data_IF_659817570303
#
_entry.id   IF_659817570303
#
_cell.length_a   1.000
_cell.length_b   1.000
_cell.length_c   1.000
_cell.angle_alpha   90.00
_cell.angle_beta   90.00
_cell.angle_gamma   90.00
#
_symmetry.space_group_name_H-M   'P 1'
#
loop_
_entity.id
_entity.type
_entity.pdbx_description
1 polymer ?
#
# COMPACT_ATOMS: atom_id res chain seq x y z
N UNK A 1 72.07 -49.01 33.05
CA UNK A 1 72.08 -47.40 32.64
C UNK A 1 70.51 -47.46 31.14
N UNK A 2 69.46 -47.05 32.14
CA UNK A 2 67.96 -47.13 31.40
C UNK A 2 67.96 -45.00 31.03
N UNK A 3 67.82 -45.28 29.55
CA UNK A 3 67.76 -43.65 29.07
C UNK A 3 66.06 -43.65 28.97
N UNK A 4 65.36 -42.55 29.86
CA UNK A 4 64.11 -42.27 29.59
C UNK A 4 63.71 -41.12 28.27
N UNK A 5 63.20 -41.50 27.11
CA UNK A 5 62.39 -40.51 26.18
C UNK A 5 61.75 -39.94 26.85
N UNK A 6 61.72 -38.61 26.77
CA UNK A 6 60.59 -37.97 26.68
C UNK A 6 60.53 -37.68 25.63
N UNK A 7 58.54 -37.40 25.64
CA UNK A 7 57.65 -37.38 24.44
C UNK A 7 56.85 -35.93 24.24
N UNK A 8 57.33 -34.86 23.64
CA UNK A 8 56.61 -33.90 23.89
C UNK A 8 54.88 -34.35 23.46
N UNK A 9 53.96 -33.70 24.50
CA UNK A 9 52.91 -33.15 24.35
C UNK A 9 52.36 -32.13 23.05
N UNK A 10 52.22 -31.94 22.11
CA UNK A 10 51.89 -30.85 21.35
C UNK A 10 50.32 -30.66 21.75
N UNK A 11 50.25 -29.30 22.42
CA UNK A 11 48.88 -29.00 22.65
C UNK A 11 48.35 -28.24 21.61
N UNK A 12 47.43 -28.93 20.59
CA UNK A 12 46.34 -28.40 19.88
C UNK A 12 45.22 -26.96 20.16
N UNK A 13 45.73 -25.68 19.79
CA UNK A 13 44.70 -25.29 20.04
C UNK A 13 43.75 -24.99 19.57
N UNK A 14 42.37 -25.22 19.67
CA UNK A 14 41.29 -25.28 18.88
C UNK A 14 40.82 -23.72 18.67
N UNK A 15 41.11 -23.24 17.80
CA UNK A 15 40.47 -21.97 17.70
C UNK A 15 39.25 -21.96 17.18
N UNK A 16 37.78 -21.62 17.72
CA UNK A 16 36.52 -21.89 17.35
C UNK A 16 36.38 -20.73 16.39
N UNK A 17 36.70 -21.03 15.38
CA UNK A 17 35.94 -19.56 14.87
C UNK A 17 34.40 -19.54 14.92
N UNK A 18 33.53 -18.42 15.99
CA UNK A 18 32.37 -17.61 16.02
C UNK A 18 32.25 -17.58 14.71
N UNK A 19 31.48 -17.58 13.48
CA UNK A 19 31.00 -17.65 12.80
C UNK A 19 29.71 -16.56 13.39
N UNK A 20 30.02 -15.24 13.31
CA UNK A 20 29.36 -14.05 13.74
C UNK A 20 28.20 -13.65 12.15
N UNK A 21 27.18 -14.23 11.55
CA UNK A 21 25.97 -14.05 11.23
C UNK A 21 26.29 -12.33 10.88
N UNK A 22 27.37 -11.91 10.15
CA UNK A 22 27.26 -10.54 10.02
C UNK A 22 26.25 -10.43 8.67
N UNK A 23 24.76 -9.61 9.20
CA UNK A 23 24.01 -9.24 8.11
C UNK A 23 24.59 -8.48 7.49
N UNK A 24 24.87 -8.77 6.35
CA UNK A 24 25.16 -7.49 5.26
C UNK A 24 24.70 -6.43 5.19
N UNK A 25 25.50 -5.60 5.28
CA UNK A 25 24.77 -4.15 4.89
C UNK A 25 24.51 -4.20 3.59
N UNK A 26 23.23 -3.52 2.98
CA UNK A 26 22.90 -3.10 1.60
C UNK A 26 24.33 -2.61 1.08
N UNK A 27 24.22 -2.90 0.07
CA UNK A 27 25.03 -1.99 -0.96
C UNK A 27 25.02 -0.06 -1.24
N UNK A 28 25.82 0.35 -1.10
CA UNK A 28 25.77 1.88 -1.34
C UNK A 28 24.51 2.53 -2.03
N UNK A 29 24.58 1.94 -3.52
CA UNK A 29 23.19 1.88 -4.28
C UNK A 29 22.08 1.69 -3.62
N UNK A 30 22.10 1.22 -2.62
CA UNK A 30 20.64 0.66 -2.11
C UNK A 30 20.28 1.96 -0.53
N UNK A 31 21.29 2.60 -0.74
CA UNK A 31 20.91 3.76 0.40
C UNK A 31 19.34 4.37 -0.05
N UNK A 32 19.63 5.08 -1.12
CA UNK A 32 18.31 5.52 -2.01
C UNK A 32 16.98 4.56 -2.13
N UNK A 33 16.10 4.88 -1.85
CA UNK A 33 14.74 3.81 -1.37
C UNK A 33 13.92 4.96 -2.21
N UNK A 34 13.25 4.34 -3.52
CA UNK A 34 12.53 5.23 -4.84
C UNK A 34 10.98 4.65 -4.22
N UNK A 35 10.04 4.96 -3.34
CA UNK A 35 8.61 5.07 -3.33
C UNK A 35 7.69 5.59 -4.70
N UNK A 36 6.66 4.84 -5.25
CA UNK A 36 5.38 5.52 -5.76
C UNK A 36 4.17 5.95 -4.97
N UNK A 37 3.94 6.89 -5.12
CA UNK A 37 2.41 7.52 -4.61
C UNK A 37 1.93 7.80 -5.90
N UNK A 38 0.62 7.16 -5.60
CA UNK A 38 -0.73 7.64 -6.70
C UNK A 38 -1.77 8.46 -6.58
N UNK A 39 -1.47 9.31 -5.50
CA UNK A 39 -2.11 10.26 -4.72
C UNK A 39 -3.55 9.82 -4.14
N UNK A 40 -3.50 8.82 -3.50
CA UNK A 40 -4.67 8.48 -2.37
C UNK A 40 -3.58 8.54 -1.14
N UNK A 41 -5.05 8.52 -0.10
CA UNK A 41 -4.15 9.16 1.24
C UNK A 41 -3.79 7.38 1.76
N UNK A 42 -4.06 6.57 1.93
CA UNK A 42 -3.29 5.13 2.29
C UNK A 42 -2.56 4.57 1.99
N UNK A 43 -1.52 5.27 0.41
CA UNK A 43 -0.38 5.24 -0.07
C UNK A 43 0.48 6.02 0.58
N UNK A 44 -0.15 7.24 0.39
CA UNK A 44 0.59 8.60 1.46
C UNK A 44 1.12 8.07 2.68
N UNK A 45 -0.02 7.10 3.48
CA UNK A 45 0.10 6.85 4.65
C UNK A 45 1.51 5.59 4.89
N UNK A 46 1.08 4.45 4.15
CA UNK A 46 1.83 2.95 3.71
C UNK A 46 2.88 3.84 3.43
N UNK A 47 3.56 4.58 2.56
CA UNK A 47 4.71 5.12 2.29
C UNK A 47 5.07 6.07 3.08
N UNK A 48 4.34 7.10 3.73
CA UNK A 48 5.08 7.95 4.87
C UNK A 48 6.31 7.15 6.08
N UNK A 49 4.82 6.07 6.65
CA UNK A 49 5.24 5.51 7.39
C UNK A 49 6.82 4.46 7.52
N UNK A 50 6.69 3.97 6.15
CA UNK A 50 7.88 3.34 5.11
C UNK A 50 9.05 3.99 5.45
N UNK A 51 8.69 5.29 4.62
CA UNK A 51 9.92 6.34 4.69
C UNK A 51 10.02 6.43 6.10
N UNK A 52 9.54 7.14 7.20
CA UNK A 52 10.29 7.19 8.25
C UNK A 52 10.70 5.99 9.11
N UNK A 53 10.29 5.24 9.09
CA UNK A 53 11.42 4.06 9.65
C UNK A 53 12.58 3.79 8.68
N UNK A 54 12.51 4.02 7.39
CA UNK A 54 13.83 3.62 6.49
C UNK A 54 15.27 4.63 6.84
N UNK A 55 14.28 6.66 7.25
CA UNK A 55 15.24 7.70 7.46
C UNK A 55 15.91 7.01 8.86
N UNK A 56 15.20 6.55 10.01
CA UNK A 56 15.94 5.90 11.20
C UNK A 56 16.34 5.03 11.05
N UNK A 57 16.96 3.99 10.01
CA UNK A 57 17.62 3.07 9.61
C UNK A 57 19.10 3.81 9.10
N UNK A 58 19.04 5.35 8.57
CA UNK A 58 20.02 5.91 7.95
C UNK A 58 20.09 5.71 6.02
N UNK A 59 18.90 5.39 5.61
CA UNK A 59 18.39 5.42 4.53
C UNK A 59 18.01 6.65 4.02
N UNK A 60 17.92 6.69 2.87
CA UNK A 60 17.67 7.84 2.01
C UNK A 60 16.38 7.96 0.72
N UNK A 61 14.58 7.46 1.47
CA UNK A 61 13.48 7.23 1.02
C UNK A 61 13.10 8.73 0.33
N UNK A 62 12.64 8.24 -0.84
CA UNK A 62 12.29 9.41 -2.13
C UNK A 62 11.11 8.93 -2.30
N UNK A 63 9.77 9.66 -2.36
CA UNK A 63 8.96 9.26 -2.83
C UNK A 63 8.09 10.63 -4.67
N UNK A 64 7.50 9.53 -5.58
CA UNK A 64 7.30 10.28 -6.84
C UNK A 64 5.77 9.91 -6.86
N UNK A 65 5.38 11.08 -7.38
CA UNK A 65 3.89 10.97 -7.53
C UNK A 65 3.62 10.22 -9.20
N UNK A 66 2.80 9.18 -9.06
CA UNK A 66 2.69 8.96 -11.07
C UNK A 66 1.30 8.24 -10.79
N UNK A 67 1.07 8.15 -12.06
CA UNK A 67 -0.31 7.59 -11.83
C UNK A 67 -0.48 5.63 -11.97
N UNK A 68 -0.88 4.74 -11.43
CA UNK A 68 -0.62 3.48 -11.84
C UNK A 68 -0.19 3.06 -12.96
N UNK A 69 -0.19 2.82 -14.40
CA UNK A 69 0.10 2.80 -15.41
C UNK A 69 1.90 2.99 -15.45
N UNK A 70 2.35 4.47 -14.77
CA UNK A 70 3.33 4.65 -14.46
C UNK A 70 3.97 4.36 -13.63
N UNK A 71 3.76 4.15 -12.37
CA UNK A 71 4.16 3.53 -11.64
C UNK A 71 4.33 2.00 -12.06
N UNK A 72 4.32 1.18 -12.60
CA UNK A 72 4.34 -0.18 -12.88
C UNK A 72 5.26 -0.12 -13.89
N UNK A 73 5.44 0.70 -14.71
CA UNK A 73 6.50 0.74 -16.05
C UNK A 73 7.92 2.13 -15.13
N UNK A 74 7.81 2.37 -14.19
CA UNK A 74 8.75 2.60 -13.07
C UNK A 74 9.44 1.32 -12.58
N UNK A 75 8.71 0.87 -12.35
CA UNK A 75 8.94 -0.77 -11.51
C UNK A 75 10.25 -1.50 -12.30
N UNK A 76 9.55 -1.47 -13.65
CA UNK A 76 9.84 -2.25 -15.15
C UNK A 76 11.13 -1.75 -15.17
N UNK A 77 11.07 -0.29 -15.23
CA UNK A 77 12.50 0.36 -15.86
C UNK A 77 13.47 0.47 -14.52
N UNK A 78 13.18 0.29 -13.44
CA UNK A 78 13.92 0.42 -12.05
C UNK A 78 13.89 1.89 -11.61
N UNK A 79 13.06 2.88 -11.92
CA UNK A 79 13.36 4.23 -11.33
C UNK A 79 12.49 4.07 -10.63
N UNK A 80 11.72 3.30 -10.09
CA UNK A 80 10.87 3.05 -8.77
C UNK A 80 11.27 1.42 -8.10
N UNK A 81 11.74 1.53 -6.92
CA UNK A 81 12.03 0.61 -6.05
C UNK A 81 10.56 0.09 -5.46
N UNK A 82 9.68 0.26 -4.84
CA UNK A 82 8.67 -0.28 -3.91
C UNK A 82 7.37 0.41 -4.40
N UNK A 83 6.54 -0.02 -4.63
CA UNK A 83 5.34 0.28 -4.18
C UNK A 83 4.13 -0.65 -3.13
N UNK A 84 3.47 0.57 -2.67
CA UNK A 84 3.22 -0.47 -1.60
C UNK A 84 1.49 -0.84 -1.61
N UNK A 85 0.78 -0.31 -2.68
CA UNK A 85 -0.24 -0.07 -3.35
C UNK A 85 -1.05 -0.87 -4.30
N UNK A 86 -0.82 -2.14 -4.54
CA UNK A 86 -0.72 -3.39 -5.88
C UNK A 86 -2.69 -3.56 -4.58
N UNK A 87 -3.10 -3.04 -5.73
CA UNK A 87 -4.50 -3.64 -4.84
C UNK A 87 -4.92 -5.02 -5.69
N UNK A 88 -5.06 -6.28 -5.59
CA UNK A 88 -5.59 -7.61 -5.74
C UNK A 88 -7.16 -7.38 -5.78
N UNK A 89 -7.47 -8.02 -6.49
CA UNK A 89 -7.49 -8.28 -7.59
C UNK A 89 -8.34 -6.85 -8.57
N UNK A 90 -8.83 -5.94 -8.29
CA UNK A 90 -8.72 -5.23 -9.81
C UNK A 90 -7.60 -4.39 -10.35
N UNK A 91 -6.35 -4.51 -10.04
CA UNK A 91 -5.06 -4.24 -10.25
C UNK A 91 -4.71 -5.24 -11.43
N UNK A 92 -4.79 -6.31 -11.36
CA UNK A 92 -4.53 -7.69 -11.45
C UNK A 92 -4.43 -7.74 -13.30
N UNK A 93 -5.53 -6.94 -13.95
CA UNK A 93 -5.46 -7.09 -15.32
C UNK A 93 -3.68 -5.89 -16.20
N UNK A 94 -3.69 -4.91 -15.13
CA UNK A 94 -3.04 -3.64 -15.52
C UNK A 94 -1.00 -4.55 -15.01
N UNK A 95 -0.94 -5.25 -14.08
CA UNK A 95 0.14 -5.31 -13.70
C UNK A 95 0.65 -7.06 -14.15
N UNK A 96 -0.74 -7.58 -14.76
CA UNK A 96 -0.62 -9.22 -15.18
C UNK A 96 0.94 -9.02 -16.74
N UNK A 97 0.96 -8.16 -17.28
CA UNK A 97 1.68 -8.48 -18.56
C UNK A 97 3.23 -8.25 -18.00
N UNK A 98 3.57 -7.41 -16.75
CA UNK A 98 4.48 -7.16 -16.54
C UNK A 98 5.16 -8.54 -15.31
N UNK A 99 4.06 -8.73 -14.81
CA UNK A 99 4.42 -10.45 -13.79
C UNK A 99 4.48 -11.33 -14.85
N UNK A 100 3.92 -11.68 -16.45
CA UNK A 100 4.23 -12.61 -16.93
C UNK A 100 5.77 -12.37 -17.41
N UNK A 101 6.13 -11.16 -18.12
CA UNK A 101 7.44 -10.98 -18.61
C UNK A 101 8.34 -10.64 -17.68
N UNK A 102 7.92 -11.32 -16.22
CA UNK A 102 9.01 -11.19 -15.18
C UNK A 102 9.99 -10.01 -14.97
N UNK A 103 8.94 -8.76 -15.58
CA UNK A 103 10.02 -7.54 -15.36
C UNK A 103 9.57 -6.67 -14.11
N UNK A 104 8.54 -7.19 -13.21
CA UNK A 104 8.14 -6.59 -11.63
C UNK A 104 7.63 -8.41 -10.91
N UNK A 105 7.81 -7.97 -9.85
CA UNK A 105 7.93 -8.67 -8.53
C UNK A 105 6.75 -8.75 -7.68
N UNK A 106 5.67 -9.31 -7.32
CA UNK A 106 5.05 -8.92 -6.02
C UNK A 106 5.12 -10.15 -5.25
N UNK A 107 5.43 -9.47 -4.00
CA UNK A 107 5.49 -9.81 -2.89
C UNK A 107 4.64 -10.89 -2.42
N UNK A 108 4.77 -12.04 -1.80
CA UNK A 108 3.51 -13.31 -1.80
C UNK A 108 2.60 -12.87 -0.49
N UNK A 109 3.29 -12.38 0.78
CA UNK A 109 2.78 -11.90 1.95
C UNK A 109 2.01 -10.68 1.37
N UNK A 110 0.56 -10.38 1.33
CA UNK A 110 0.07 -9.58 1.05
C UNK A 110 0.33 -7.92 2.37
N UNK A 111 0.70 -7.13 2.37
CA UNK A 111 0.63 -6.08 3.25
C UNK A 111 -0.42 -5.36 3.85
N UNK A 112 -1.41 -5.50 4.03
CA UNK A 112 -2.76 -5.25 3.81
C UNK A 112 -3.53 -6.48 3.41
N UNK A 113 -4.78 -6.90 4.50
CA UNK A 113 -5.57 -7.83 4.31
C UNK A 113 -6.72 -7.33 4.68
N UNK A 114 -8.19 -7.54 4.08
CA UNK A 114 -9.72 -6.99 4.53
C UNK A 114 -10.22 -5.66 4.20
N UNK A 115 -9.03 -5.57 3.39
CA UNK A 115 -9.29 -4.17 2.63
C UNK A 115 -10.76 -4.39 1.32
N UNK A 116 -11.42 -3.77 1.11
CA UNK A 116 -12.47 -3.65 0.09
C UNK A 116 -12.66 -1.98 -0.89
N UNK A 117 -13.15 -2.88 -2.17
CA UNK A 117 -13.04 -1.50 -3.21
C UNK A 117 -14.42 -2.22 -4.23
N UNK A 118 -15.09 -0.76 -4.49
CA UNK A 118 -16.21 -1.04 -4.74
C UNK A 118 -17.09 0.10 -5.11
N UNK A 119 -18.19 0.27 -5.62
CA UNK A 119 -19.04 1.15 -5.43
C UNK A 119 -20.13 1.81 -4.53
N UNK A 120 -20.11 3.09 -3.64
CA UNK A 120 -20.96 2.95 -2.52
C UNK A 120 -21.45 4.35 -3.00
N UNK A 121 -22.53 4.39 -1.94
CA UNK A 121 -23.96 5.40 -2.42
C UNK A 121 -23.95 6.34 -0.69
N UNK A 122 -23.73 7.33 -0.81
CA UNK A 122 -24.75 7.98 0.53
C UNK A 122 -26.21 7.16 1.19
N UNK A 123 -25.89 7.12 2.06
CA UNK A 123 -27.31 5.76 3.78
C UNK A 123 -28.13 6.49 2.72
N UNK A 124 -29.01 8.13 3.11
CA UNK A 124 -30.54 8.35 2.55
C UNK A 124 -30.90 7.66 1.05
N UNK A 125 -29.42 7.94 -0.14
CA UNK A 125 -29.34 7.08 -1.28
C UNK A 125 -29.97 5.76 -1.32
N UNK A 126 -28.74 4.90 -0.23
CA UNK A 126 -29.40 3.78 0.11
C UNK A 126 -31.01 3.45 0.80
N UNK A 127 -31.43 4.00 1.47
CA UNK A 127 -32.60 3.89 2.21
C UNK A 127 -33.83 4.52 0.95
N UNK A 128 -33.38 4.98 0.04
CA UNK A 128 -33.96 5.94 -1.16
C UNK A 128 -34.15 4.58 -2.75
N UNK A 129 -33.74 3.57 -2.17
CA UNK A 129 -33.81 2.11 -2.76
C UNK A 129 -32.82 2.08 -4.01
N UNK A 130 -31.44 2.34 -4.25
CA UNK A 130 -30.34 2.04 -4.49
C UNK A 130 -29.46 1.33 -3.75
N UNK A 131 -29.41 0.15 -4.18
CA UNK A 131 -29.08 -1.03 -2.71
C UNK A 131 -27.82 -2.03 -3.31
N UNK A 132 -27.97 -2.08 -5.35
CA UNK A 132 -27.32 -2.83 -6.31
C UNK A 132 -26.83 -2.25 -7.14
N UNK A 133 -25.82 -2.76 -7.98
CA UNK A 133 -25.58 -2.36 -9.68
C UNK A 133 -26.33 -2.17 -10.15
N UNK A 134 -27.50 -3.11 -9.71
CA UNK A 134 -28.81 -3.40 -10.97
C UNK A 134 -29.66 -2.32 -10.93
N UNK A 135 -29.76 -1.62 -9.68
CA UNK A 135 -30.57 -0.11 -9.89
C UNK A 135 -30.16 0.81 -10.23
N UNK A 136 -28.64 0.96 -10.42
CA UNK A 136 -27.88 2.36 -10.59
C UNK A 136 -28.58 2.38 -11.79
N UNK A 137 -29.03 1.93 -12.80
CA UNK A 137 -29.84 2.58 -13.89
C UNK A 137 -32.01 3.03 -14.04
N UNK A 138 -32.17 2.32 -12.82
CA UNK A 138 -33.18 2.55 -12.71
C UNK A 138 -33.06 3.89 -11.99
N UNK A 139 -32.26 4.79 -11.39
CA UNK A 139 -32.15 6.45 -10.76
C UNK A 139 -31.52 7.28 -11.62
N UNK A 140 -31.37 6.80 -13.24
CA UNK A 140 -30.25 7.62 -14.10
C UNK A 140 -30.42 9.40 -13.79
N UNK A 141 -32.17 9.83 -13.84
CA UNK A 141 -32.26 10.69 -13.44
C UNK A 141 -31.91 11.60 -12.27
N UNK A 142 -32.20 10.81 -11.40
CA UNK A 142 -31.56 11.11 -9.71
C UNK A 142 -29.94 11.67 -9.76
N UNK A 143 -29.36 10.18 -10.70
CA UNK A 143 -27.34 10.47 -10.08
C UNK A 143 -27.17 11.33 -11.51
N UNK A 144 -27.97 11.97 -12.77
CA UNK A 144 -27.48 12.67 -13.41
C UNK A 144 -26.75 11.95 -14.53
N UNK A 145 -26.77 10.64 -14.44
CA UNK A 145 -26.56 9.36 -15.47
C UNK A 145 -24.66 9.89 -15.51
N UNK A 146 -24.61 9.65 -13.73
CA UNK A 146 -23.33 9.73 -13.69
C UNK A 146 -23.01 8.78 -12.60
N UNK A 147 -21.05 8.23 -12.94
CA UNK A 147 -20.75 8.05 -11.25
C UNK A 147 -19.58 8.06 -11.56
N UNK A 148 -19.33 8.82 -10.42
CA UNK A 148 -17.99 9.38 -9.76
C UNK A 148 -16.68 8.28 -9.37
N UNK A 149 -15.52 9.07 -10.14
CA UNK A 149 -14.09 8.06 -9.76
C UNK A 149 -13.22 8.97 -9.29
N UNK A 150 -11.74 8.66 -9.28
CA UNK A 150 -10.99 9.25 -8.73
C UNK A 150 -10.00 9.66 -9.90
N UNK A 151 -8.39 9.35 -9.84
CA UNK A 151 -7.66 10.13 -10.81
C UNK A 151 -7.65 9.21 -12.13
N UNK A 152 -7.73 9.91 -13.92
CA UNK A 152 -7.46 9.36 -14.59
C UNK A 152 -6.13 7.61 -14.48
N UNK A 153 -6.53 6.74 -15.58
CA UNK A 153 -5.61 5.86 -15.05
C UNK A 153 -5.90 4.58 -14.18
N UNK A 154 -6.84 5.09 -13.18
CA UNK A 154 -7.06 3.97 -12.24
C UNK A 154 -7.87 3.03 -12.57
N UNK A 155 -7.40 1.70 -11.87
CA UNK A 155 -8.26 0.80 -12.65
C UNK A 155 -9.64 0.60 -11.76
N UNK A 156 -10.44 1.46 -10.86
CA UNK A 156 -11.76 1.47 -10.94
C UNK A 156 -12.20 1.72 -11.58
N UNK A 157 -12.11 3.12 -12.24
CA UNK A 157 -12.16 3.84 -13.24
C UNK A 157 -12.20 3.29 -14.61
N UNK A 158 -10.78 2.36 -14.94
CA UNK A 158 -11.10 1.69 -15.93
C UNK A 158 -12.08 0.39 -15.77
N UNK A 159 -12.31 -0.08 -14.63
CA UNK A 159 -13.73 -1.14 -14.28
C UNK A 159 -15.06 -0.38 -14.61
N UNK A 160 -15.29 0.61 -13.88
CA UNK A 160 -16.25 1.46 -14.43
C UNK A 160 -16.54 1.60 -16.23
N UNK A 161 -15.57 2.54 -16.25
CA UNK A 161 -15.49 2.64 -18.18
C UNK A 161 -15.96 1.46 -19.08
N UNK A 162 -15.47 0.00 -18.38
CA UNK A 162 -15.99 -1.26 -19.38
C UNK A 162 -17.48 -1.36 -18.93
N UNK A 163 -17.58 -1.07 -18.01
CA UNK A 163 -19.26 -1.20 -17.60
C UNK A 163 -19.91 -0.74 -18.28
N UNK A 164 -20.11 0.20 -18.20
CA UNK A 164 -20.49 1.64 -19.18
C UNK A 164 -20.30 1.35 -20.82
N UNK A 165 -19.19 0.81 -21.38
CA UNK A 165 -19.17 -0.13 -22.59
C UNK A 165 -19.64 -0.81 -23.53
N UNK A 166 -19.52 -1.58 -22.09
CA UNK A 166 -20.28 -3.34 -22.73
C UNK A 166 -22.20 -3.04 -22.12
N UNK A 167 -22.22 -1.80 -21.69
CA UNK A 167 -23.96 -1.75 -21.49
C UNK A 167 -24.32 -2.73 -20.14
N UNK A 168 -22.81 -2.92 -19.37
CA UNK A 168 -23.71 -3.78 -18.13
C UNK A 168 -23.99 -3.31 -17.03
N UNK A 169 -25.61 -3.87 -16.80
CA UNK A 169 -26.58 -3.28 -15.49
C UNK A 169 -27.10 -1.94 -16.24
N UNK A 170 -27.44 -1.90 -17.05
CA UNK A 170 -27.64 -0.89 -18.33
C UNK A 170 -27.43 0.06 -18.16
N UNK A 171 -26.15 0.46 -18.15
CA UNK A 171 -25.04 1.55 -17.74
C UNK A 171 -24.54 2.44 -18.97
N UNK A 172 -25.02 1.79 -19.81
CA UNK A 172 -23.99 2.08 -21.06
C UNK A 172 -24.77 4.01 -21.61
N UNK A 173 -25.54 4.41 -21.11
CA UNK A 173 -26.03 5.87 -21.29
C UNK A 173 -25.40 6.87 -19.42
N UNK A 174 -24.58 6.05 -18.98
CA UNK A 174 -23.70 6.77 -17.86
C UNK A 174 -22.80 7.38 -18.00
N UNK A 175 -22.41 7.97 -17.53
CA UNK A 175 -20.72 8.80 -18.08
C UNK A 175 -19.69 8.53 -16.17
N UNK A 176 -19.00 8.19 -16.70
CA UNK A 176 -17.46 8.26 -15.49
C UNK A 176 -17.29 10.03 -15.38
N UNK A 177 -17.00 10.25 -14.31
CA UNK A 177 -16.25 11.53 -13.67
C UNK A 177 -15.56 10.99 -13.01
N UNK A 178 -14.42 11.95 -13.95
CA UNK A 178 -13.25 11.13 -13.19
C UNK A 178 -12.14 12.82 -12.39
N UNK A 179 -11.58 12.44 -11.35
CA UNK A 179 -11.30 13.92 -10.66
C UNK A 179 -9.55 13.55 -10.28
N UNK A 180 -9.99 13.19 -9.20
CA UNK A 180 -8.81 12.71 -7.76
C UNK A 180 -9.58 11.96 -6.55
N UNK A 181 -8.84 11.26 -5.23
CA UNK A 181 -10.08 10.82 -4.50
C UNK A 181 -10.20 11.93 -3.46
N UNK A 182 -9.41 13.34 -3.55
CA UNK A 182 -9.74 14.43 -2.89
C UNK A 182 -11.17 15.33 -3.50
N UNK A 183 -11.18 15.09 -4.96
CA UNK A 183 -12.05 15.88 -5.79
C UNK A 183 -13.48 14.91 -5.75
N UNK A 184 -13.03 13.75 -5.82
CA UNK A 184 -14.45 12.94 -5.72
C UNK A 184 -14.78 13.00 -4.14
N UNK A 185 -14.40 13.34 -3.16
CA UNK A 185 -15.02 13.41 -1.92
C UNK A 185 -15.00 14.63 -1.92
N UNK A 186 -15.14 15.75 -2.16
CA UNK A 186 -15.25 16.88 -2.21
C UNK A 186 -17.08 17.05 -2.63
N UNK A 187 -17.05 15.94 -4.19
CA UNK A 187 -18.47 15.89 -4.80
C UNK A 187 -19.15 15.22 -3.75
N UNK A 188 -19.25 14.35 -2.91
CA UNK A 188 -19.64 13.30 -2.82
C UNK A 188 -19.94 14.07 -0.66
N UNK A 189 -19.20 14.95 -0.35
CA UNK A 189 -19.73 16.00 0.95
C UNK A 189 -20.83 16.89 0.05
N UNK A 190 -20.35 17.07 -0.31
CA UNK A 190 -21.71 18.37 -1.37
C UNK A 190 -23.08 17.88 -1.67
N UNK A 191 -22.54 16.30 -2.06
CA UNK A 191 -24.09 15.95 -2.72
C UNK A 191 -24.68 15.31 -1.13
N UNK A 192 -24.09 15.16 0.01
CA UNK A 192 -24.57 14.66 1.10
C UNK A 192 -25.35 16.21 2.07
N UNK A 193 -24.59 17.03 1.77
CA UNK A 193 -25.16 18.23 2.24
C UNK A 193 -26.50 19.12 1.43
N UNK A 194 -26.47 18.78 -0.27
CA UNK A 194 -27.71 19.06 -0.74
C UNK A 194 -28.69 17.59 -1.22
N UNK A 195 -28.21 16.84 -0.21
CA UNK A 195 -29.56 15.58 -0.09
C UNK A 195 -29.83 15.29 -2.08
N UNK A 196 -28.32 15.33 -2.49
CA UNK A 196 -28.00 14.74 -4.14
C UNK A 196 -28.07 13.55 -4.34
N UNK A 197 -28.81 12.70 -5.25
CA UNK A 197 -28.05 11.17 -5.31
C UNK A 197 -26.65 11.48 -6.01
N UNK A 198 -25.84 10.33 -5.61
CA UNK A 198 -24.56 10.06 -5.98
C UNK A 198 -24.12 8.97 -6.29
N UNK A 199 -23.88 8.31 -6.94
CA UNK A 199 -22.54 6.83 -6.81
C UNK A 199 -21.25 7.19 -6.97
N UNK A 200 -20.60 6.82 -6.40
CA UNK A 200 -18.75 7.03 -6.72
C UNK A 200 -18.42 5.46 -5.67
N UNK A 201 -16.78 5.38 -6.49
CA UNK A 201 -15.76 4.89 -5.61
C UNK A 201 -16.20 4.96 -4.62
N UNK A 202 -15.81 3.58 -3.41
CA UNK A 202 -15.73 3.91 -2.33
C UNK A 202 -14.65 2.42 -1.59
N UNK A 203 -14.24 2.94 -0.57
CA UNK A 203 -13.07 1.74 -0.24
C UNK A 203 -12.85 1.75 1.43
N UNK A 204 -12.31 0.88 1.75
CA UNK A 204 -11.63 0.30 2.96
C UNK A 204 -10.49 -0.37 3.13
N UNK A 205 -9.58 0.71 3.82
CA UNK A 205 -9.85 1.56 4.82
C UNK A 205 -9.57 2.84 4.38
N UNK A 206 -10.44 3.40 4.92
CA UNK A 206 -10.65 5.00 4.46
C UNK A 206 -11.45 5.93 5.84
N UNK A 207 -11.26 6.80 6.00
CA UNK A 207 -12.17 7.74 6.98
C UNK A 207 -13.26 8.40 6.41
N UNK A 208 -13.52 7.80 5.23
CA UNK A 208 -15.38 8.75 4.58
C UNK A 208 -15.89 7.41 5.05
N UNK A 209 -15.36 6.34 5.55
CA UNK A 209 -16.34 5.20 5.75
C UNK A 209 -17.26 5.54 7.55
N UNK A 210 -16.25 6.12 8.01
CA UNK A 210 -16.82 6.63 9.14
C UNK A 210 -17.03 8.38 9.62
N UNK A 211 -16.84 8.98 8.64
CA UNK A 211 -17.31 10.72 8.37
C UNK A 211 -18.37 10.49 7.73
N UNK A 212 -18.69 9.71 6.60
CA UNK A 212 -20.31 9.74 6.03
C UNK A 212 -20.62 8.44 6.25
N UNK A 213 -22.06 8.36 6.05
CA UNK A 213 -22.76 7.66 6.50
C UNK A 213 -22.95 7.30 5.20
N UNK A 214 -22.23 6.29 4.19
CA UNK A 214 -22.26 5.29 3.14
C UNK A 214 -22.51 4.03 3.61
N UNK A 215 -22.44 3.72 2.35
CA UNK A 215 -23.28 1.93 2.03
C UNK A 215 -22.93 2.13 0.88
N UNK A 216 -22.13 0.82 0.83
CA UNK A 216 -21.79 -0.25 -0.21
C UNK A 216 -22.75 -0.99 -1.52
N UNK A 217 -22.56 -0.79 -2.80
CA UNK A 217 -23.25 -1.38 -3.83
C UNK A 217 -22.97 -3.16 -3.61
N UNK A 218 -24.22 -3.59 -3.53
CA UNK A 218 -24.41 -5.19 -3.61
C UNK A 218 -24.39 -5.79 -5.56
N UNK A 219 -24.06 -7.09 -6.02
CA UNK A 219 -24.47 -7.16 -7.16
C UNK A 219 -22.86 -6.77 -7.97
N UNK A 220 -22.15 -6.33 -7.68
CA UNK A 220 -20.46 -6.08 -7.91
C UNK A 220 -19.95 -6.81 -8.46
N UNK A 221 -19.91 -8.02 -7.92
CA UNK A 221 -19.02 -9.26 -7.16
C UNK A 221 -17.80 -9.70 -9.01
N UNK A 222 -18.70 -10.09 -9.91
CA UNK A 222 -17.90 -9.82 -11.17
C UNK A 222 -17.15 -9.02 -12.07
N UNK A 223 -17.22 -7.59 -11.06
CA UNK A 223 -16.35 -6.97 -11.90
C UNK A 223 -15.10 -6.16 -10.59
N UNK A 224 -16.01 -6.19 -9.03
CA UNK A 224 -14.88 -5.43 -8.37
C UNK A 224 -14.22 -6.78 -7.40
N UNK A 225 -14.65 -7.72 -7.51
CA UNK A 225 -14.42 -8.92 -6.73
C UNK A 225 -15.60 -9.40 -5.71
N UNK A 226 -15.72 -10.57 -5.02
CA UNK A 226 -16.52 -10.83 -4.07
C UNK A 226 -16.55 -10.07 -2.92
N UNK A 227 -18.05 -10.46 -2.22
CA UNK A 227 -17.63 -9.51 -1.19
C UNK A 227 -17.41 -7.92 -0.82
N UNK A 228 -18.41 -7.23 -1.63
CA UNK A 228 -18.34 -6.12 -1.78
C UNK A 228 -16.85 -5.71 -2.57
N UNK A 229 -15.96 -6.30 -2.99
CA UNK A 229 -14.73 -5.83 -3.61
C UNK A 229 -13.91 -6.43 -2.68
N UNK A 230 -13.98 -7.33 -2.25
CA UNK A 230 -13.00 -7.64 -0.74
C UNK A 230 -11.84 -7.42 -1.62
N UNK A 231 -10.60 -7.07 -1.63
CA UNK A 231 -9.25 -6.57 -1.91
C UNK A 231 -7.73 -6.98 -1.15
N UNK A 232 -6.90 -7.69 -1.11
CA UNK A 232 -5.73 -7.67 -0.67
C UNK A 232 -4.85 -6.52 -1.59
N UNK A 233 -4.01 -5.91 -0.30
CA UNK A 233 -3.14 -4.96 -1.44
C UNK A 233 -1.41 -5.69 -0.77
N UNK A 234 -0.97 -5.55 -2.00
CA UNK A 234 0.97 -6.42 -2.13
C UNK A 234 1.33 -5.57 -2.36
N UNK A 235 3.05 -5.77 -2.19
CA UNK A 235 4.13 -5.36 -2.22
C UNK A 235 4.50 -5.49 -4.04
N UNK A 236 4.69 -4.78 -4.60
CA UNK A 236 5.57 -4.97 -5.68
C UNK A 236 7.04 -4.32 -6.03
N UNK A 237 7.93 -4.69 -6.55
CA UNK A 237 8.87 -4.42 -6.52
C UNK A 237 10.06 -4.88 -7.76
N UNK A 238 11.05 -4.68 -8.44
CA UNK A 238 11.76 -4.85 -9.32
C UNK A 238 12.24 -6.32 -8.86
N UNK A 239 12.39 -7.29 -10.12
CA UNK A 239 12.44 -8.76 -9.90
C UNK A 239 14.18 -8.74 -8.89
N UNK A 240 14.55 -8.15 -9.57
CA UNK A 240 15.95 -8.56 -8.74
C UNK A 240 16.56 -7.38 -7.70
N UNK A 241 15.08 -6.87 -6.88
CA UNK A 241 15.40 -6.08 -5.95
C UNK A 241 16.30 -6.54 -4.64
N UNK A 242 15.24 -8.04 -4.33
CA UNK A 242 15.44 -9.07 -3.27
C UNK A 242 16.98 -9.21 -3.39
N UNK A 243 17.66 -9.67 -3.82
CA UNK A 243 18.68 -9.75 -4.45
C UNK A 243 19.44 -8.91 -4.10
N UNK A 244 19.71 -7.11 -4.75
CA UNK A 244 20.03 -5.70 -5.01
C UNK A 244 20.32 -5.60 -3.57
N UNK A 245 19.54 -5.17 -2.70
CA UNK A 245 19.03 -4.69 -1.31
C UNK A 245 18.16 -5.59 -0.77
N UNK A 246 18.93 -6.77 -0.36
CA UNK A 246 18.20 -7.60 1.15
C UNK A 246 17.65 -6.83 1.85
N UNK A 247 18.25 -6.04 2.42
CA UNK A 247 17.80 -5.67 4.07
C UNK A 247 16.85 -4.37 3.97
N UNK A 248 16.78 -3.87 3.05
CA UNK A 248 15.39 -3.23 2.77
C UNK A 248 14.69 -4.20 2.06
N UNK A 249 14.40 -4.73 1.29
CA UNK A 249 13.79 -5.95 0.94
C UNK A 249 13.09 -6.61 1.96
N UNK A 250 13.87 -7.50 2.81
CA UNK A 250 13.45 -7.61 4.25
C UNK A 250 12.50 -6.38 4.97
N UNK A 251 12.95 -5.59 4.96
CA UNK A 251 11.95 -4.43 5.97
C UNK A 251 10.46 -4.72 4.99
N UNK A 252 10.78 -4.40 3.77
CA UNK A 252 9.66 -3.70 3.27
C UNK A 252 8.87 -5.23 3.03
N UNK A 253 8.92 -6.57 3.00
CA UNK A 253 8.45 -7.58 3.36
C UNK A 253 8.21 -8.30 4.82
N UNK A 254 8.59 -7.45 5.70
CA UNK A 254 7.59 -7.36 7.23
C UNK A 254 6.88 -6.48 6.99
N UNK A 255 6.61 -5.81 6.33
CA UNK A 255 5.24 -4.79 6.04
C UNK A 255 3.99 -5.21 6.63
N UNK A 256 3.04 -5.29 7.74
CA UNK A 256 1.71 -5.95 7.37
C UNK A 256 1.14 -4.77 7.96
N UNK A 257 -0.12 -4.06 7.48
CA UNK A 257 -1.00 -2.99 7.82
C UNK A 257 -2.22 -4.13 8.21
N UNK A 258 -2.92 -3.07 9.27
CA UNK A 258 -4.42 -3.22 9.24
C UNK A 258 -5.08 -2.20 8.96
N UNK A 259 -6.52 -2.34 8.73
CA UNK A 259 -7.39 -1.40 8.05
C UNK A 259 -7.52 -0.08 9.01
N UNK A 260 -7.12 -0.83 11.03
CA UNK A 260 -7.58 0.14 11.43
C UNK A 260 -5.89 1.11 11.95
N UNK A 261 -4.94 0.63 11.62
CA UNK A 261 -3.50 0.96 11.25
C UNK A 261 -3.61 2.11 10.14
N UNK A 262 -4.46 1.84 8.77
CA UNK A 262 -3.90 2.92 7.58
C UNK A 262 -4.85 3.91 8.25
N UNK A 263 -6.42 3.86 8.58
CA UNK A 263 -7.29 4.87 9.44
C UNK A 263 -7.08 5.60 9.94
N UNK A 264 -5.94 5.29 11.04
CA UNK A 264 -5.34 6.44 12.60
C UNK A 264 -3.92 7.19 11.46
N UNK A 265 -3.69 6.77 10.18
CA UNK A 265 -2.77 7.29 10.07
C UNK A 265 -3.09 8.41 8.99
N UNK A 266 -4.10 8.16 8.12
CA UNK A 266 -5.13 8.60 6.96
C UNK A 266 -5.52 10.15 7.61
N UNK A 267 -6.40 9.92 8.82
CA UNK A 267 -7.41 10.90 9.27
C UNK A 267 -6.25 12.25 9.54
N UNK A 268 -5.24 12.63 9.55
CA UNK A 268 -4.12 13.69 10.14
C UNK A 268 -3.65 14.00 8.68
N UNK A 269 -3.45 12.87 7.82
CA UNK A 269 -2.89 13.48 6.30
C UNK A 269 -4.00 13.92 5.76
N UNK A 270 -5.08 13.73 6.05
CA UNK A 270 -6.71 14.36 4.97
C UNK A 270 -6.83 15.83 5.67
N UNK A 271 -6.14 15.72 6.89
CA UNK A 271 -6.12 16.97 7.58
C UNK A 271 -5.03 17.95 6.74
N UNK A 272 -4.31 17.23 6.36
CA UNK A 272 -3.09 17.99 5.27
C UNK A 272 -1.77 17.75 6.36
N UNK A 273 -1.87 16.94 7.50
CA UNK A 273 -0.17 16.75 7.97
C UNK A 273 0.36 15.94 6.77
N UNK A 274 1.78 15.73 7.38
CA UNK A 274 2.67 15.37 6.44
C UNK A 274 3.12 13.95 6.54
N UNK A 275 2.85 13.06 5.61
CA UNK A 275 2.40 12.01 6.39
C UNK A 275 3.42 10.71 7.00
N UNK A 276 4.98 11.85 7.09
CA UNK A 276 5.64 11.18 7.77
C UNK A 276 6.19 11.73 9.11
N UNK A 277 5.56 13.01 9.45
CA UNK A 277 4.87 13.07 11.07
C UNK A 277 3.88 12.67 11.34
N UNK A 278 2.96 12.40 10.41
CA UNK A 278 1.88 11.59 11.11
C UNK A 278 2.18 10.43 11.49
N UNK A 279 2.71 9.22 10.63
CA UNK A 279 3.85 8.20 10.81
C UNK A 279 4.40 8.59 11.85
N UNK A 280 5.90 9.62 12.30
CA UNK A 280 6.17 9.87 13.34
C UNK A 280 5.44 9.73 14.58
N UNK A 281 4.49 10.83 14.77
CA UNK A 281 3.53 10.67 15.83
C UNK A 281 2.83 9.35 15.99
N UNK A 282 2.35 8.52 15.20
CA UNK A 282 1.81 7.17 15.23
C UNK A 282 2.91 6.13 15.91
N UNK A 283 3.64 5.84 15.52
CA UNK A 283 4.87 5.24 15.84
C UNK A 283 5.49 5.21 17.28
N UNK A 284 5.42 6.73 17.56
CA UNK A 284 5.68 7.04 19.21
C UNK A 284 4.50 6.13 20.07
N UNK A 285 3.71 6.10 19.35
CA UNK A 285 2.74 5.99 20.52
C UNK A 285 2.37 4.13 20.00
N UNK A 286 2.91 3.50 19.54
CA UNK A 286 3.06 2.28 18.72
C UNK A 286 4.30 1.16 18.81
N UNK A 287 5.30 1.75 19.83
CA UNK A 287 6.85 1.80 19.76
C UNK A 287 6.79 -0.03 19.26
N UNK A 288 5.96 -1.26 19.77
CA UNK A 288 6.27 -2.62 20.16
C UNK A 288 6.08 -2.91 18.49
N UNK A 289 5.25 -2.04 17.03
CA UNK A 289 4.99 -2.31 15.81
C UNK A 289 6.82 -2.53 15.19
N UNK A 290 7.97 -1.86 15.87
CA UNK A 290 8.74 -1.72 15.64
C UNK A 290 9.93 -3.16 15.17
N UNK A 291 8.95 -3.97 17.14
CA UNK A 291 10.16 -4.83 16.77
C UNK A 291 9.51 -5.91 15.74
N UNK A 292 7.99 -6.23 15.06
CA UNK A 292 7.61 -7.02 14.40
C UNK A 292 8.07 -6.48 12.76
N UNK A 293 7.94 -5.24 12.74
CA UNK A 293 8.14 -4.56 11.24
C UNK A 293 10.10 -5.09 10.93
N UNK A 294 10.87 -4.99 11.95
CA UNK A 294 12.17 -4.78 11.97
C UNK A 294 12.96 -6.22 12.35
N UNK A 295 11.94 -7.18 12.14
CA UNK A 295 12.61 -8.34 12.30
C UNK A 295 13.67 -8.88 11.56
N UNK A 296 14.79 -9.19 11.94
CA UNK A 296 16.20 -9.31 10.89
C UNK A 296 16.12 -8.36 10.13
N UNK A 297 16.06 -7.20 10.55
CA UNK A 297 16.57 -5.51 9.72
C UNK A 297 17.55 -5.27 10.40
N UNK A 298 18.79 -4.03 9.70
CA UNK A 298 19.81 -3.81 10.25
C UNK A 298 19.40 -2.37 9.88
N UNK A 299 20.34 -1.34 10.51
CA UNK A 299 20.80 0.15 9.66
C UNK A 299 21.18 0.00 8.77
N UNK A 300 21.38 1.01 7.49
CA UNK A 300 22.30 0.97 6.88
C UNK A 300 23.92 0.58 6.83
N UNK A 301 24.07 1.06 8.38
CA UNK A 301 25.83 0.76 8.85
C UNK A 301 25.72 -0.87 9.23
N UNK A 302 24.68 -1.70 9.31
CA UNK A 302 25.03 -2.66 10.01
C UNK A 302 24.55 -2.97 11.73
N UNK A 303 24.03 -1.84 12.27
CA UNK A 303 23.56 -1.87 13.67
C UNK A 303 22.00 -2.36 13.48
N UNK A 304 21.36 -2.72 15.07
CA UNK A 304 20.19 -3.34 15.20
C UNK A 304 19.27 -2.60 14.97
N UNK A 305 18.41 -2.63 13.84
CA UNK A 305 17.21 -1.35 13.46
C UNK A 305 16.05 -0.85 14.30
N UNK A 306 15.61 -1.95 14.98
CA UNK A 306 14.13 -1.23 16.21
C UNK A 306 14.97 -0.06 16.98
N UNK A 307 16.12 -0.61 17.70
CA UNK A 307 17.05 0.56 18.67
C UNK A 307 16.84 1.91 17.81
N UNK A 308 17.64 2.03 16.65
CA UNK A 308 18.14 2.65 15.87
C UNK A 308 17.05 3.82 15.85
N UNK A 309 16.02 2.88 15.12
CA UNK A 309 14.59 3.62 14.48
C UNK A 309 14.16 4.27 15.97
N UNK A 310 13.65 3.82 17.38
CA UNK A 310 13.46 4.27 18.77
C UNK A 310 14.24 5.26 19.00
N UNK A 311 15.61 5.33 18.86
CA UNK A 311 16.57 6.39 19.01
C UNK A 311 15.96 7.97 18.32
N UNK A 312 15.87 7.49 16.81
CA UNK A 312 15.48 8.44 16.17
C UNK A 312 14.24 9.26 16.07
N UNK A 313 13.56 8.40 16.00
CA UNK A 313 12.18 8.89 16.61
C UNK A 313 12.06 9.72 18.12
N UNK A 314 13.07 9.72 19.16
CA UNK A 314 13.10 10.08 19.93
C UNK A 314 13.47 11.62 19.82
N UNK A 315 14.26 11.71 18.91
CA UNK A 315 15.19 12.84 18.81
C UNK A 315 14.52 14.10 17.96
N UNK A 316 13.04 13.41 17.18
CA UNK A 316 12.02 14.46 16.39
C UNK A 316 11.15 15.17 17.62
#
# INVERSE_FOLDING_TARGET
>A
MARFRTVPVCAAALMAFACSSAFAADPAACRSVRFADVGWTDIAATTGLASTILAGLGYAPTTTLASVPITFAGLKSKQIDVFLGYWSPTMDPIIEPFVKAGTIKVLNTPNLTGAKYTLAVPDYVYQGGLHSFQDIAKYADKLQGRIYGIEPGNDGNALIQKMIGANQFDLGKFKLVESSEAGMLVQVNRAIREKQWIVFLGWEPHPMNVQMKIDYLTGGDAVFGPNYGEARVLTAVPPDYSARCPNVAKFVSNLQFTTSIENHLMVPIMNKEDPQKAAAAWLKGNPQMLDKWLAGVTTFDGKPGAPAVRAYLGAQ
#
